data_IF_778290984128
#
_entry.id   IF_778290984128
#
_cell.length_a   1.000
_cell.length_b   1.000
_cell.length_c   1.000
_cell.angle_alpha   90.00
_cell.angle_beta   90.00
_cell.angle_gamma   90.00
#
_symmetry.space_group_name_H-M   'P 1'
#
loop_
_entity.id
_entity.type
_entity.pdbx_description
1 polymer ?
#
# COMPACT_ATOMS: atom_id res chain seq x y z
N UNK A 1 4.47 11.00 -19.39
CA UNK A 1 3.55 11.89 -19.94
C UNK A 1 3.71 11.53 -21.43
N UNK A 2 4.83 11.22 -21.98
CA UNK A 2 4.72 11.16 -23.43
C UNK A 2 3.70 10.20 -24.20
N UNK A 3 3.53 8.88 -23.59
CA UNK A 3 2.40 8.33 -23.85
C UNK A 3 0.57 8.88 -23.34
N UNK A 4 0.81 9.58 -22.75
CA UNK A 4 -0.77 10.28 -21.77
C UNK A 4 -1.14 9.20 -21.12
N UNK A 5 -0.16 8.03 -20.68
CA UNK A 5 -0.70 7.19 -20.24
C UNK A 5 -1.85 7.18 -19.17
N UNK A 6 -3.19 6.70 -19.02
CA UNK A 6 -4.02 6.43 -17.72
C UNK A 6 -3.94 6.38 -16.80
N UNK A 7 -2.75 6.55 -15.57
CA UNK A 7 -2.11 6.17 -14.45
C UNK A 7 -2.16 7.66 -13.61
N UNK A 8 -2.46 6.88 -12.32
CA UNK A 8 -2.68 8.32 -11.06
C UNK A 8 -1.36 7.33 -10.15
N UNK A 9 -0.37 8.72 -10.18
CA UNK A 9 1.15 8.11 -9.21
C UNK A 9 0.14 8.50 -7.60
N UNK A 10 0.32 7.72 -6.57
CA UNK A 10 0.47 8.15 -5.51
C UNK A 10 1.78 7.83 -4.41
N UNK A 11 2.61 8.73 -3.89
CA UNK A 11 3.56 8.72 -3.30
C UNK A 11 3.19 8.74 -1.78
N UNK A 12 3.13 7.76 -1.08
CA UNK A 12 2.60 7.88 0.15
C UNK A 12 3.66 8.72 1.20
N UNK A 13 4.44 9.67 1.15
CA UNK A 13 5.16 10.24 1.97
C UNK A 13 5.28 10.65 3.11
N UNK A 14 5.91 8.88 4.30
CA UNK A 14 5.20 9.00 5.48
C UNK A 14 6.72 9.34 6.29
N UNK A 15 7.80 10.40 5.36
CA UNK A 15 8.52 10.70 6.47
C UNK A 15 10.09 10.05 6.59
N UNK A 16 9.85 8.91 6.00
CA UNK A 16 11.23 7.96 6.28
C UNK A 16 11.08 6.84 5.51
N UNK A 17 12.45 6.78 4.76
CA UNK A 17 13.00 5.30 4.05
C UNK A 17 13.42 4.26 5.45
N UNK A 18 13.12 3.44 5.94
CA UNK A 18 13.64 2.64 7.09
C UNK A 18 13.78 3.52 8.08
N UNK A 19 15.77 4.08 8.41
CA UNK A 19 15.59 4.93 9.57
C UNK A 19 16.22 5.89 8.96
N UNK A 20 15.98 5.92 7.69
CA UNK A 20 16.67 7.75 7.01
C UNK A 20 15.28 8.42 6.97
N UNK A 21 15.21 9.60 7.51
CA UNK A 21 14.72 10.38 7.37
C UNK A 21 14.26 11.12 5.62
N UNK A 22 13.30 11.75 5.14
CA UNK A 22 13.30 12.35 3.93
C UNK A 22 14.15 13.51 3.31
N UNK A 23 14.70 14.46 4.41
CA UNK A 23 15.32 15.59 4.19
C UNK A 23 17.04 14.88 4.75
N UNK A 24 17.32 13.78 4.78
CA UNK A 24 18.61 13.13 4.26
C UNK A 24 18.71 12.66 3.01
N UNK A 25 17.72 12.40 2.51
CA UNK A 25 17.48 11.26 1.11
C UNK A 25 17.19 12.35 0.12
N UNK A 26 16.70 13.70 0.08
CA UNK A 26 16.76 14.58 -0.57
C UNK A 26 16.61 16.23 -0.30
N UNK A 27 17.22 16.97 -1.06
CA UNK A 27 17.84 18.60 -0.73
C UNK A 27 16.06 18.54 -1.33
N UNK A 28 15.47 18.58 -2.13
CA UNK A 28 13.86 18.88 -2.43
C UNK A 28 13.15 18.14 -1.43
N UNK A 29 12.43 18.55 -0.60
CA UNK A 29 11.66 17.27 0.51
C UNK A 29 10.41 17.68 -0.64
N UNK A 30 9.91 18.16 -0.99
CA UNK A 30 8.47 17.99 -2.03
C UNK A 30 8.95 17.18 -3.45
N UNK A 31 8.24 16.26 -2.89
CA UNK A 31 8.95 14.98 -3.81
C UNK A 31 7.90 15.08 -5.26
N UNK A 32 6.56 15.88 -4.50
CA UNK A 32 5.61 15.84 -5.96
C UNK A 32 6.24 16.80 -7.10
N UNK A 33 7.68 17.64 -6.70
CA UNK A 33 8.17 18.74 -7.89
C UNK A 33 8.82 17.25 -8.88
N UNK A 34 8.98 16.33 -8.33
CA UNK A 34 9.60 15.21 -9.17
C UNK A 34 9.06 14.75 -10.53
N UNK A 35 7.10 15.02 -9.96
CA UNK A 35 7.28 14.40 -11.34
C UNK A 35 6.94 15.48 -12.30
N UNK A 36 6.83 17.18 -12.00
CA UNK A 36 6.54 18.40 -12.66
C UNK A 36 8.16 18.06 -13.32
N UNK A 37 8.98 17.77 -13.18
CA UNK A 37 10.17 17.07 -14.11
C UNK A 37 9.73 16.51 -15.57
N UNK A 38 9.02 15.94 -15.12
CA UNK A 38 8.99 14.59 -16.37
C UNK A 38 7.19 15.05 -17.62
N UNK A 39 7.35 16.67 -17.21
CA UNK A 39 5.65 17.09 -17.86
C UNK A 39 4.33 16.56 -16.75
N UNK A 40 4.15 15.92 -15.66
CA UNK A 40 3.48 15.31 -15.11
C UNK A 40 2.91 16.00 -13.80
N UNK A 41 2.01 16.32 -14.09
CA UNK A 41 0.92 17.48 -13.43
C UNK A 41 0.81 16.78 -11.81
N UNK A 42 1.39 17.43 -10.97
CA UNK A 42 1.63 17.25 -10.07
C UNK A 42 1.26 18.08 -8.67
N UNK A 43 0.80 17.19 -7.18
CA UNK A 43 -0.06 17.84 -6.10
C UNK A 43 0.54 17.35 -5.05
N UNK A 44 0.59 17.96 -3.74
CA UNK A 44 0.77 17.59 -2.56
C UNK A 44 -0.31 17.83 -1.70
N UNK A 45 -0.54 16.87 -0.92
CA UNK A 45 -1.66 16.64 -0.25
C UNK A 45 -1.88 16.40 1.06
N UNK A 46 -2.53 16.74 1.87
CA UNK A 46 -2.73 16.08 3.41
C UNK A 46 -3.30 14.64 2.85
N UNK A 47 -2.11 13.30 3.29
CA UNK A 47 -2.48 11.97 3.30
C UNK A 47 -3.50 11.78 4.80
N UNK A 48 -3.28 12.62 5.37
CA UNK A 48 -4.36 11.75 6.77
C UNK A 48 -5.76 12.93 6.36
N UNK A 49 -6.18 13.23 5.59
CA UNK A 49 -7.65 13.73 5.46
C UNK A 49 -7.99 13.06 4.10
N UNK A 50 -9.01 12.51 4.55
CA UNK A 50 -9.55 11.38 3.67
C UNK A 50 -10.09 12.28 2.71
N UNK A 51 -11.06 13.49 2.76
CA UNK A 51 -11.71 14.03 1.65
C UNK A 51 -10.71 14.59 0.71
N UNK A 52 -9.97 15.10 1.39
CA UNK A 52 -8.54 15.82 0.31
C UNK A 52 -7.92 15.05 -0.33
N UNK A 53 -7.87 13.33 0.10
CA UNK A 53 -7.46 12.53 -0.93
C UNK A 53 -8.76 12.04 -1.52
N UNK A 54 -9.79 11.97 -1.37
CA UNK A 54 -10.56 11.66 -2.51
C UNK A 54 -10.76 12.74 -3.54
N UNK A 55 -10.70 13.86 -3.08
CA UNK A 55 -10.61 15.16 -4.36
C UNK A 55 -9.50 14.92 -5.29
N UNK A 56 -8.09 14.74 -4.52
CA UNK A 56 -7.34 14.70 -5.14
C UNK A 56 -7.09 13.19 -6.36
N UNK A 57 -7.70 11.69 -5.55
CA UNK A 57 -7.43 11.41 -6.13
C UNK A 57 -8.85 11.24 -7.66
N UNK A 58 -9.64 11.71 -6.96
CA UNK A 58 -10.75 12.08 -8.59
C UNK A 58 -10.83 12.68 -9.42
N UNK A 59 -9.85 14.04 -9.03
CA UNK A 59 -9.69 14.77 -10.35
C UNK A 59 -8.23 14.10 -10.95
N UNK A 60 -7.23 13.28 -10.49
CA UNK A 60 -6.52 13.13 -11.08
C UNK A 60 -7.28 11.31 -12.20
N UNK A 61 -8.20 10.90 -11.80
CA UNK A 61 -8.84 9.53 -12.63
C UNK A 61 -9.42 10.03 -13.64
N UNK A 62 -10.57 11.55 -12.91
CA UNK A 62 -11.03 11.81 -14.20
C UNK A 62 -9.96 12.14 -15.49
N UNK A 63 -8.77 12.97 -15.18
CA UNK A 63 -8.04 13.61 -15.69
C UNK A 63 -7.13 12.34 -16.85
N UNK A 64 -7.34 11.00 -16.44
CA UNK A 64 -6.29 10.24 -16.89
C UNK A 64 -7.59 9.47 -17.82
N UNK A 65 -8.93 9.11 -17.51
CA UNK A 65 -9.99 8.73 -18.29
C UNK A 65 -10.57 9.10 -19.33
N UNK A 66 -10.15 10.79 -19.38
CA UNK A 66 -10.14 11.70 -20.62
C UNK A 66 -9.18 11.97 -21.57
N UNK A 67 -7.86 10.72 -21.26
CA UNK A 67 -6.42 10.75 -22.19
C UNK A 67 -5.90 12.09 -22.14
N UNK A 68 -5.87 13.33 -20.77
CA UNK A 68 -5.58 13.93 -20.49
C UNK A 68 -3.70 13.66 -19.95
N UNK A 69 -3.62 12.08 -19.82
CA UNK A 69 -2.55 11.69 -18.86
C UNK A 69 -2.27 11.56 -17.69
N UNK A 70 -1.32 11.20 -17.02
CA UNK A 70 -0.94 10.37 -15.75
C UNK A 70 -1.08 12.10 -14.94
N UNK A 71 -1.28 11.90 -13.56
CA UNK A 71 -0.84 12.38 -12.17
C UNK A 71 -0.22 12.56 -11.46
N UNK A 72 0.62 12.79 -10.77
CA UNK A 72 1.60 12.68 -9.46
C UNK A 72 0.74 12.94 -8.55
N UNK A 73 0.72 12.58 -7.12
CA UNK A 73 -0.03 13.32 -5.80
C UNK A 73 1.14 12.83 -4.67
N UNK A 74 1.78 13.70 -4.06
CA UNK A 74 2.00 13.36 -2.56
C UNK A 74 1.28 13.46 -1.85
N UNK A 75 1.00 11.97 -1.27
CA UNK A 75 0.03 12.11 -0.13
C UNK A 75 1.22 12.34 1.33
N UNK A 76 1.00 13.29 2.30
CA UNK A 76 1.64 13.78 3.15
C UNK A 76 1.01 12.85 4.68
N UNK A 77 1.81 11.81 4.97
CA UNK A 77 2.10 11.14 6.13
C UNK A 77 2.57 11.00 7.26
N UNK A 78 2.63 10.03 7.99
CA UNK A 78 3.94 9.57 8.37
C UNK A 78 3.36 8.24 9.03
N UNK A 79 4.98 7.34 9.46
CA UNK A 79 4.90 5.93 9.76
C UNK A 79 5.24 5.95 11.22
N UNK A 80 4.04 5.72 11.68
CA UNK A 80 3.84 5.81 13.48
C UNK A 80 4.45 4.91 14.00
N UNK A 81 4.27 3.70 13.12
CA UNK A 81 4.84 1.54 13.62
C UNK A 81 6.49 1.92 13.28
N UNK A 82 6.48 0.60 13.65
CA UNK A 82 7.56 0.03 12.93
C UNK A 82 7.93 -0.41 11.66
N UNK A 83 9.06 -0.28 11.17
CA UNK A 83 9.53 -0.50 9.57
C UNK A 83 8.97 -1.97 9.22
N UNK A 84 9.73 -3.08 10.16
CA UNK A 84 9.55 -3.88 10.26
C UNK A 84 9.20 -4.85 11.36
N UNK A 85 8.82 -6.10 11.85
CA UNK A 85 9.41 -7.02 13.24
C UNK A 85 10.66 -6.81 13.84
N UNK A 86 11.41 -6.29 13.16
CA UNK A 86 12.90 -6.58 13.98
C UNK A 86 14.02 -4.95 13.84
N UNK A 87 12.57 -4.01 13.81
CA UNK A 87 12.81 -2.63 13.23
C UNK A 87 12.85 -2.12 15.05
N UNK A 88 13.78 -1.26 15.70
CA UNK A 88 14.25 -0.39 16.48
C UNK A 88 13.91 1.01 16.55
N UNK A 89 12.96 1.87 16.15
CA UNK A 89 12.70 3.25 15.86
C UNK A 89 13.33 4.25 17.11
N UNK A 90 13.56 3.50 18.14
CA UNK A 90 13.82 4.71 19.15
C UNK A 90 15.75 5.25 18.94
N UNK A 91 16.43 4.01 17.61
CA UNK A 91 17.98 4.39 17.49
C UNK A 91 17.82 5.43 16.60
N UNK A 92 16.67 5.87 16.01
CA UNK A 92 16.70 6.84 15.14
C UNK A 92 15.53 7.78 15.04
N UNK A 93 14.78 7.89 15.98
CA UNK A 93 13.42 8.62 16.09
C UNK A 93 12.89 8.58 17.33
N UNK A 94 12.53 9.97 17.89
CA UNK A 94 12.08 10.52 18.73
C UNK A 94 10.61 10.41 18.97
N UNK A 95 10.48 9.41 20.05
CA UNK A 95 9.15 9.82 20.22
C UNK A 95 8.05 10.83 20.49
N UNK A 96 8.72 11.91 20.88
CA UNK A 96 7.70 13.43 20.78
C UNK A 96 7.64 13.65 19.18
N UNK A 97 8.71 13.29 18.33
CA UNK A 97 8.30 13.12 16.91
C UNK A 97 6.64 12.96 16.39
N UNK A 98 6.37 11.48 16.96
CA UNK A 98 5.58 10.80 16.76
C UNK A 98 4.30 10.99 17.29
N UNK A 99 4.24 11.33 18.38
CA UNK A 99 2.75 11.81 19.15
C UNK A 99 1.71 12.91 18.52
N UNK A 100 2.39 13.83 18.02
CA UNK A 100 1.47 14.89 16.79
C UNK A 100 0.79 14.04 16.04
N UNK A 101 1.02 13.17 15.48
CA UNK A 101 0.85 12.80 14.10
C UNK A 101 -0.66 11.32 14.90
N UNK A 102 -0.62 10.74 15.79
CA UNK A 102 -1.46 10.33 16.43
C UNK A 102 -2.44 11.10 16.63
N UNK A 103 -3.03 12.32 16.68
CA UNK A 103 -3.60 13.19 16.87
C UNK A 103 -4.55 13.79 15.82
N UNK A 104 -3.14 13.34 14.40
CA UNK A 104 -4.14 13.67 12.54
C UNK A 104 -4.13 12.28 12.10
N UNK A 105 -4.76 10.89 12.69
CA UNK A 105 -5.47 9.53 12.21
C UNK A 105 -6.39 10.02 11.38
N UNK A 106 -6.27 9.92 10.04
CA UNK A 106 -7.24 10.03 9.42
C UNK A 106 -8.65 9.34 9.15
N UNK A 107 -8.76 7.99 10.02
CA UNK A 107 -9.85 8.00 10.84
C UNK A 107 -10.81 8.63 11.48
N UNK A 108 -10.07 8.92 12.81
CA UNK A 108 -10.63 9.73 13.76
C UNK A 108 -11.29 11.09 13.36
N UNK A 109 -10.32 11.61 12.55
CA UNK A 109 -10.76 12.94 11.94
C UNK A 109 -11.74 12.74 11.02
N UNK A 110 -11.60 11.86 10.22
CA UNK A 110 -13.08 11.68 9.45
C UNK A 110 -14.53 11.45 10.66
N UNK A 111 -13.80 10.47 11.32
CA UNK A 111 -14.87 10.07 12.17
C UNK A 111 -15.46 11.28 13.33
N UNK A 112 -14.72 12.34 13.82
CA UNK A 112 -15.09 13.35 14.10
C UNK A 112 -15.83 14.37 13.15
N UNK A 113 -15.46 14.52 11.96
CA UNK A 113 -16.29 15.18 11.22
C UNK A 113 -17.33 15.00 10.71
N UNK A 114 -17.81 13.38 10.51
CA UNK A 114 -19.04 13.01 9.95
C UNK A 114 -20.09 12.80 11.47
N UNK A 115 -19.53 12.89 12.56
CA UNK A 115 -20.23 13.26 14.06
C UNK A 115 -20.75 14.54 13.47
N UNK A 116 -19.94 15.73 14.03
CA UNK A 116 -20.42 16.90 13.91
C UNK A 116 -21.48 16.99 12.46
N UNK A 117 -21.08 16.63 11.70
CA UNK A 117 -22.42 16.40 10.79
C UNK A 117 -23.62 15.81 10.64
N UNK A 118 -23.54 15.41 11.82
CA UNK A 118 -25.09 14.17 12.07
C UNK A 118 -24.84 13.12 10.70
N UNK A 119 -23.98 12.98 10.74
CA UNK A 119 -24.01 11.93 9.31
C UNK A 119 -23.37 10.65 9.92
N UNK A 120 -22.95 10.36 11.12
CA UNK A 120 -22.43 9.19 11.83
C UNK A 120 -22.89 9.20 13.59
N UNK A 121 -23.41 8.28 14.44
CA UNK A 121 -23.40 7.76 15.42
C UNK A 121 -22.79 6.73 15.99
N UNK A 122 -22.51 6.25 17.55
CA UNK A 122 -21.79 5.37 17.98
C UNK A 122 -22.38 4.50 17.92
N UNK A 123 -23.83 3.85 17.97
CA UNK A 123 -24.24 2.93 17.46
C UNK A 123 -23.64 2.46 15.38
N UNK A 124 -24.06 3.43 15.15
CA UNK A 124 -23.14 2.92 13.19
C UNK A 124 -22.30 2.47 13.27
N UNK A 125 -21.42 3.33 14.47
CA UNK A 125 -19.74 2.58 14.53
C UNK A 125 -19.51 1.59 15.06
N UNK A 126 -20.35 1.42 15.68
CA UNK A 126 -20.63 -0.22 16.38
C UNK A 126 -20.68 -1.65 15.49
N UNK A 127 -21.95 -0.77 14.68
CA UNK A 127 -22.40 -1.73 13.84
C UNK A 127 -21.19 -1.83 12.73
N UNK A 128 -20.40 -1.24 12.27
CA UNK A 128 -19.51 -0.73 10.82
C UNK A 128 -18.45 -1.67 11.64
N UNK A 129 -17.72 -1.61 13.12
CA UNK A 129 -16.81 -2.32 13.63
C UNK A 129 -16.99 -3.87 13.76
N UNK A 130 -18.15 -4.14 13.97
CA UNK A 130 -18.36 -5.94 14.54
C UNK A 130 -18.72 -6.07 12.66
N UNK A 131 -19.05 -5.79 11.22
CA UNK A 131 -18.72 -6.13 10.60
C UNK A 131 -17.91 -6.16 9.52
N UNK A 132 -16.94 -5.30 9.83
CA UNK A 132 -15.71 -5.17 9.32
C UNK A 132 -15.07 -6.33 9.84
N UNK A 133 -15.20 -6.67 11.60
CA UNK A 133 -14.17 -7.76 11.84
C UNK A 133 -14.80 -9.09 11.96
N UNK A 134 -16.16 -9.04 11.57
CA UNK A 134 -16.80 -10.65 10.51
C UNK A 134 -16.27 -11.19 9.31
N UNK A 135 -15.93 -9.87 8.87
CA UNK A 135 -15.33 -10.18 7.00
C UNK A 135 -13.88 -10.44 7.49
N UNK A 136 -13.19 -9.83 8.36
CA UNK A 136 -11.22 -10.12 8.69
C UNK A 136 -11.48 -11.70 9.16
N UNK A 137 -12.24 -11.91 10.37
CA UNK A 137 -12.62 -13.37 10.75
C UNK A 137 -12.76 -14.24 9.58
N UNK A 138 -13.75 -14.12 8.83
CA UNK A 138 -14.36 -14.91 7.85
C UNK A 138 -13.08 -14.95 6.64
N UNK A 139 -12.28 -14.06 6.50
CA UNK A 139 -11.51 -14.12 5.57
C UNK A 139 -10.00 -14.84 5.88
N UNK A 140 -9.52 -14.76 7.39
CA UNK A 140 -8.50 -15.61 7.76
C UNK A 140 -9.37 -16.89 7.99
N UNK A 141 -10.31 -17.15 8.16
CA UNK A 141 -10.44 -18.72 8.34
C UNK A 141 -10.56 -19.47 7.09
N UNK A 142 -10.84 -18.36 6.01
CA UNK A 142 -11.00 -18.94 4.61
C UNK A 142 -9.46 -19.43 4.49
N UNK A 143 -8.67 -18.56 4.68
CA UNK A 143 -7.20 -18.60 4.54
C UNK A 143 -6.38 -19.90 5.25
N UNK A 144 -6.85 -20.02 6.29
CA UNK A 144 -6.29 -21.21 7.01
C UNK A 144 -6.95 -22.71 6.44
N UNK A 145 -8.19 -22.21 5.93
CA UNK A 145 -8.66 -23.58 5.50
C UNK A 145 -8.35 -24.18 3.90
N UNK A 146 -7.61 -23.08 3.36
CA UNK A 146 -7.06 -23.53 2.02
C UNK A 146 -5.76 -24.68 2.16
N UNK A 147 -6.12 -25.51 1.17
CA UNK A 147 -4.46 -26.39 1.13
C UNK A 147 -3.36 -26.18 1.26
N UNK A 148 -2.57 -26.35 1.04
CA UNK A 148 -1.18 -26.19 1.11
C UNK A 148 -0.95 -26.15 -0.41
N UNK A 149 0.36 -25.19 -0.99
CA UNK A 149 0.29 -24.71 -1.99
C UNK A 149 0.90 -25.83 -2.64
N UNK A 150 0.63 -25.99 -3.62
CA UNK A 150 1.09 -27.06 -4.65
C UNK A 150 2.72 -26.38 -4.69
N UNK A 151 3.81 -27.71 -4.41
CA UNK A 151 5.90 -27.11 -4.82
C UNK A 151 5.52 -27.26 -6.28
N UNK A 152 4.83 -27.51 -7.30
CA UNK A 152 5.07 -27.04 -8.58
C UNK A 152 4.79 -25.87 -9.76
N UNK A 153 3.90 -25.28 -8.90
CA UNK A 153 3.04 -23.81 -9.09
C UNK A 153 4.16 -23.01 -9.31
N UNK A 154 5.50 -23.07 -8.75
CA UNK A 154 6.71 -21.87 -8.67
C UNK A 154 7.15 -22.00 -9.83
N UNK A 155 6.70 -22.87 -10.66
CA UNK A 155 7.13 -22.89 -12.28
C UNK A 155 5.88 -22.66 -13.30
N UNK A 156 4.60 -22.84 -13.08
CA UNK A 156 3.38 -22.87 -14.09
C UNK A 156 3.15 -21.82 -14.36
N UNK A 157 2.69 -20.83 -13.89
CA UNK A 157 2.55 -19.50 -14.39
C UNK A 157 3.79 -18.36 -14.37
N UNK A 158 5.16 -19.00 -14.55
CA UNK A 158 5.91 -17.42 -15.34
C UNK A 158 5.79 -17.27 -16.39
N UNK A 159 5.51 -17.87 -17.17
CA UNK A 159 5.43 -18.03 -18.75
C UNK A 159 4.10 -18.90 -19.16
N UNK A 160 3.65 -18.44 -20.68
CA UNK A 160 2.81 -18.87 -21.42
C UNK A 160 3.04 -20.34 -21.98
N UNK A 161 4.35 -20.77 -22.34
CA UNK A 161 5.17 -21.85 -23.05
C UNK A 161 6.11 -21.70 -22.16
N UNK A 162 6.00 -22.82 -21.57
CA UNK A 162 7.32 -23.35 -20.51
C UNK A 162 8.60 -23.62 -21.17
N UNK A 163 9.80 -22.73 -20.64
CA UNK A 163 10.94 -22.99 -21.58
C UNK A 163 11.50 -24.15 -21.35
N UNK A 164 12.60 -25.28 -22.35
CA UNK A 164 13.33 -26.18 -22.12
C UNK A 164 13.67 -26.27 -20.37
N UNK A 165 14.67 -25.20 -20.32
CA UNK A 165 15.41 -24.62 -19.11
C UNK A 165 15.01 -24.72 -17.77
N UNK A 166 13.62 -24.30 -17.86
CA UNK A 166 12.44 -24.19 -16.41
C UNK A 166 11.73 -25.41 -16.42
N UNK A 167 11.56 -26.02 -17.32
CA UNK A 167 11.25 -27.46 -17.57
C UNK A 167 12.12 -28.52 -16.78
N UNK A 168 13.42 -28.06 -17.19
CA UNK A 168 14.53 -29.11 -16.49
C UNK A 168 14.61 -28.90 -14.74
N UNK A 169 14.73 -27.39 -14.98
CA UNK A 169 14.99 -27.02 -13.23
C UNK A 169 13.31 -27.92 -12.79
N UNK A 170 12.56 -27.56 -12.89
CA UNK A 170 11.31 -28.36 -12.56
C UNK A 170 11.11 -29.73 -12.48
N UNK A 171 11.48 -30.63 -13.42
CA UNK A 171 11.86 -32.03 -12.81
C UNK A 171 13.11 -32.58 -12.18
N UNK A 172 13.70 -31.63 -12.17
CA UNK A 172 15.44 -31.94 -10.98
C UNK A 172 14.63 -31.31 -9.87
N UNK A 173 13.39 -30.24 -9.32
CA UNK A 173 12.72 -30.01 -8.16
C UNK A 173 11.57 -31.51 -7.79
N UNK A 174 11.29 -31.72 -8.79
CA UNK A 174 10.47 -32.89 -8.57
C UNK A 174 11.20 -33.95 -7.68
N UNK A 175 12.58 -34.72 -8.60
CA UNK A 175 13.36 -35.49 -8.15
C UNK A 175 13.65 -35.12 -6.25
N UNK A 176 13.46 -33.81 -6.38
CA UNK A 176 14.23 -33.83 -5.00
C UNK A 176 13.34 -33.89 -4.29
N UNK A 177 11.81 -33.85 -4.01
CA UNK A 177 10.36 -33.52 -3.47
C UNK A 177 10.67 -35.11 -3.12
N UNK A 178 10.22 -35.88 -3.96
CA UNK A 178 10.12 -37.60 -4.05
C UNK A 178 11.46 -38.53 -3.36
N UNK A 179 12.68 -37.63 -3.32
CA UNK A 179 13.67 -38.66 -2.45
C UNK A 179 13.42 -38.04 -0.48
N UNK A 180 12.18 -36.78 -0.75
CA UNK A 180 12.22 -36.17 0.46
C UNK A 180 11.06 -37.39 0.90
N UNK A 181 10.18 -37.83 0.24
CA UNK A 181 8.51 -38.15 0.84
C UNK A 181 7.70 -37.30 0.29
N UNK A 182 7.73 -35.98 -0.37
CA UNK A 182 7.13 -34.72 0.06
C UNK A 182 6.34 -34.74 -1.74
N UNK A 183 4.62 -35.45 -1.71
CA UNK A 183 3.87 -34.79 -2.23
C UNK A 183 4.49 -33.57 -3.57
N UNK A 184 4.42 -34.23 -4.81
CA UNK A 184 4.68 -32.91 -5.37
C UNK A 184 3.54 -32.35 -6.15
N UNK A 185 2.23 -33.19 -6.28
CA UNK A 185 1.08 -32.85 -7.29
C UNK A 185 -0.19 -32.22 -6.12
#
# INVERSE_FOLDING_TARGET
AVYKAPVVFVCENNGWAISTPTAKQTANEVIAARGVAYGIPSIRVDGNDILAMVFAVDEAAKRARNGDGPTFIEAITYRMSLHTTADDPTVYRDEQEVLPWGKRCPITRFEIYLKNKNLLTNDSIQEITESCEQEVIAARDKFYSMPSANPGEIFDHLYEIMPEELSLQRDEYRKRLDDKGVDYE
#
